data_IF_263300475436
#
_entry.id   IF_263300475436
#
_cell.length_a   1.000
_cell.length_b   1.000
_cell.length_c   1.000
_cell.angle_alpha   90.00
_cell.angle_beta   90.00
_cell.angle_gamma   90.00
#
_symmetry.space_group_name_H-M   'P 1'
#
loop_
_entity.id
_entity.type
_entity.pdbx_description
1 polymer ?
#
# COMPACT_ATOMS: atom_id res chain seq x y z
N UNK A 1 17.03 6.72 -1.83
CA UNK A 1 15.44 6.71 -1.79
C UNK A 1 15.12 5.24 -0.81
N UNK A 2 14.31 5.31 0.29
CA UNK A 2 13.71 4.58 1.25
C UNK A 2 12.67 4.57 0.30
N UNK A 3 11.79 5.20 0.27
CA UNK A 3 10.27 5.21 -0.11
C UNK A 3 10.19 4.60 -1.69
N UNK A 4 9.03 3.14 -1.84
CA UNK A 4 8.99 2.51 -2.99
C UNK A 4 6.97 2.77 -2.90
N UNK A 5 7.11 2.56 -4.05
CA UNK A 5 5.32 1.93 -4.28
C UNK A 5 5.02 1.02 -5.70
N UNK A 6 4.51 0.18 -5.03
CA UNK A 6 4.03 -0.76 -6.18
C UNK A 6 2.86 -0.76 -6.70
N UNK A 7 2.36 -0.55 -7.84
CA UNK A 7 1.41 -0.99 -8.35
C UNK A 7 1.06 -1.48 -9.62
N UNK A 8 -0.51 -2.40 -9.32
CA UNK A 8 -0.13 -3.61 -9.77
C UNK A 8 -2.08 -3.71 -10.23
N UNK A 9 -2.63 -4.23 -11.19
CA UNK A 9 -3.82 -4.45 -11.45
C UNK A 9 -4.21 -5.44 -10.98
N UNK A 10 -3.93 -6.17 -10.01
CA UNK A 10 -4.46 -7.24 -9.76
C UNK A 10 -3.46 -8.14 -8.14
N UNK A 11 -4.28 -8.11 -7.08
CA UNK A 11 -3.97 -8.49 -5.91
C UNK A 11 -2.53 -9.82 -6.39
N UNK A 12 -2.49 -10.82 -7.02
CA UNK A 12 -1.60 -11.50 -7.45
C UNK A 12 -0.38 -11.04 -7.96
N UNK A 13 -0.71 -9.56 -8.78
CA UNK A 13 0.35 -8.95 -8.97
C UNK A 13 1.58 -8.02 -8.34
N UNK A 14 0.49 -7.73 -7.05
CA UNK A 14 1.04 -7.39 -5.83
C UNK A 14 1.66 -7.85 -5.11
N UNK A 15 1.29 -9.62 -4.65
CA UNK A 15 2.23 -10.89 -3.97
C UNK A 15 3.46 -11.02 -4.69
N UNK A 16 3.20 -10.54 -6.23
CA UNK A 16 4.23 -11.13 -6.74
C UNK A 16 5.60 -9.88 -7.00
N UNK A 17 4.99 -8.74 -6.80
CA UNK A 17 6.15 -7.51 -6.90
C UNK A 17 6.56 -7.59 -5.41
N UNK A 18 5.37 -8.13 -4.50
CA UNK A 18 6.11 -7.87 -2.63
C UNK A 18 7.35 -9.05 -2.58
N UNK A 19 6.89 -10.08 -3.14
CA UNK A 19 7.99 -11.53 -3.42
C UNK A 19 9.28 -11.22 -4.02
N UNK A 20 9.31 -10.16 -4.65
CA UNK A 20 10.81 -9.73 -5.55
C UNK A 20 11.02 -8.63 -4.82
N UNK A 21 10.39 -7.84 -4.27
CA UNK A 21 10.89 -6.81 -3.36
C UNK A 21 11.78 -7.38 -1.99
N UNK A 22 11.11 -8.31 -1.28
CA UNK A 22 11.78 -9.18 -0.36
C UNK A 22 12.80 -10.03 -0.54
N UNK A 23 13.30 -10.50 -1.50
CA UNK A 23 14.16 -10.97 -2.10
C UNK A 23 15.46 -9.49 -2.30
N UNK A 24 14.76 -8.84 -3.37
CA UNK A 24 15.80 -7.62 -3.63
C UNK A 24 16.02 -6.79 -1.80
N UNK A 25 15.35 -6.64 -1.26
CA UNK A 25 15.95 -5.87 0.09
C UNK A 25 17.13 -6.94 0.60
N UNK A 26 16.83 -8.34 0.45
CA UNK A 26 17.46 -9.47 1.18
C UNK A 26 18.78 -9.33 0.79
N UNK A 27 18.69 -8.92 -0.96
CA UNK A 27 20.46 -9.23 -1.79
C UNK A 27 20.56 -7.78 -1.08
N UNK A 28 20.21 -6.79 -1.20
CA UNK A 28 20.76 -5.68 -0.18
C UNK A 28 21.27 -5.62 1.02
N UNK A 29 21.10 -6.55 1.82
CA UNK A 29 21.00 -6.54 3.36
C UNK A 29 20.04 -5.13 4.19
N UNK A 30 19.02 -4.97 3.41
CA UNK A 30 17.88 -4.41 3.45
C UNK A 30 16.45 -4.70 4.02
N UNK A 31 16.14 -3.96 5.04
CA UNK A 31 14.79 -4.70 4.94
C UNK A 31 13.06 -3.61 5.16
N UNK A 32 12.20 -3.62 5.10
CA UNK A 32 11.04 -3.16 4.66
C UNK A 32 10.41 -2.77 5.71
N UNK A 33 10.23 -1.47 6.80
CA UNK A 33 8.98 -1.81 7.54
C UNK A 33 7.86 -1.76 6.95
N UNK A 34 7.21 -3.37 7.06
CA UNK A 34 5.55 -3.64 6.84
C UNK A 34 4.47 -2.70 7.92
N UNK A 35 5.13 -2.34 9.14
CA UNK A 35 4.02 -1.15 9.50
C UNK A 35 3.64 -0.01 8.95
N UNK A 36 4.31 0.73 8.09
CA UNK A 36 3.82 1.67 7.38
C UNK A 36 3.36 1.60 6.01
N UNK A 37 3.41 0.31 5.63
CA UNK A 37 2.55 0.41 4.40
C UNK A 37 1.35 0.77 4.40
N UNK A 38 1.00 1.17 3.30
CA UNK A 38 -0.66 1.69 3.03
C UNK A 38 -0.71 0.97 1.39
N UNK A 39 -2.05 0.16 1.53
CA UNK A 39 -2.49 -0.23 0.49
C UNK A 39 -4.27 0.75 0.06
N UNK A 40 -3.56 0.67 -1.31
CA UNK A 40 -4.90 1.82 -1.94
C UNK A 40 -5.63 0.96 -3.06
N UNK A 41 -6.81 0.88 -3.40
CA UNK A 41 -7.75 -0.31 -4.43
C UNK A 41 -8.80 0.57 -4.69
N UNK A 42 -9.11 0.43 -6.12
CA UNK A 42 -10.82 0.44 -6.06
C UNK A 42 -11.62 -1.38 -6.23
N UNK A 43 -10.98 -2.07 -6.20
CA UNK A 43 -11.15 -3.14 -6.01
C UNK A 43 -12.27 -3.74 -4.40
N UNK A 44 -11.72 -2.80 -3.27
CA UNK A 44 -12.64 -3.76 -2.23
C UNK A 44 -13.66 -2.98 -1.90
N UNK A 45 -14.72 -3.44 -1.30
CA UNK A 45 -16.46 -3.23 -0.94
C UNK A 45 -15.80 -2.29 0.12
N UNK A 46 -16.55 -0.89 -0.39
CA UNK A 46 -16.55 0.17 0.40
C UNK A 46 -16.97 0.22 1.60
N UNK A 47 -17.01 -0.28 2.89
CA UNK A 47 -17.73 0.47 4.34
C UNK A 47 -17.21 1.48 4.77
N UNK A 48 -18.64 2.72 4.63
CA UNK A 48 -18.20 4.28 4.98
C UNK A 48 -18.06 3.89 6.45
N UNK A 49 -18.18 2.82 6.98
CA UNK A 49 -17.83 2.86 8.53
C UNK A 49 -17.63 1.54 9.42
N UNK A 50 -16.15 2.00 9.81
CA UNK A 50 -15.61 1.47 11.08
C UNK A 50 -14.97 0.03 10.83
N UNK A 51 -14.59 -0.61 10.16
CA UNK A 51 -13.53 -1.71 10.45
C UNK A 51 -12.94 -2.02 9.13
N UNK A 52 -11.83 -1.37 8.65
CA UNK A 52 -11.11 -1.87 7.29
C UNK A 52 -10.45 -3.21 7.89
N UNK A 53 -10.57 -4.12 7.50
CA UNK A 53 -9.73 -5.53 7.43
C UNK A 53 -8.37 -5.46 6.93
N UNK A 54 -7.24 -5.74 7.81
CA UNK A 54 -6.50 -5.99 6.93
C UNK A 54 -6.07 -7.12 5.56
N UNK A 55 -4.97 -6.52 4.30
CA UNK A 55 -5.37 -7.28 3.46
C UNK A 55 -3.88 -8.55 3.31
N UNK A 56 -4.37 -9.68 3.47
CA UNK A 56 -2.99 -10.32 3.81
C UNK A 56 -2.27 -10.38 1.99
N UNK A 57 -1.11 -10.51 1.73
CA UNK A 57 -0.52 -10.58 0.61
C UNK A 57 0.39 -11.96 0.88
N UNK A 58 0.13 -13.29 0.12
CA UNK A 58 0.78 -14.77 0.62
C UNK A 58 1.97 -14.08 -0.49
N UNK A 59 3.29 -14.52 0.01
CA UNK A 59 4.33 -14.38 -1.02
C UNK A 59 5.37 -15.78 -0.90
N UNK A 60 5.79 -15.62 -2.04
CA UNK A 60 6.21 -16.68 -2.64
C UNK A 60 7.54 -16.89 -1.64
N UNK A 61 7.37 -18.30 -0.95
CA UNK A 61 9.30 -18.55 -0.11
C UNK A 61 10.20 -18.98 -1.02
N UNK A 62 11.52 -18.55 -0.37
CA UNK A 62 12.41 -18.99 -1.52
C UNK A 62 13.78 -18.60 -0.54
N UNK A 63 14.90 -18.79 -0.87
CA UNK A 63 16.47 -18.89 0.15
C UNK A 63 16.27 -17.15 0.30
N UNK A 64 15.69 -16.51 -0.34
CA UNK A 64 16.33 -14.98 -0.17
C UNK A 64 14.54 -14.56 0.16
N UNK A 65 13.65 -14.96 0.41
CA UNK A 65 12.71 -14.70 1.32
C UNK A 65 11.79 -15.76 1.89
N UNK A 66 12.09 -15.30 3.37
CA UNK A 66 11.41 -16.21 4.27
C UNK A 66 10.06 -15.58 4.95
N UNK A 67 9.42 -14.33 4.48
CA UNK A 67 8.55 -14.27 4.88
C UNK A 67 7.49 -14.52 4.37
N UNK A 68 6.16 -15.09 5.08
CA UNK A 68 5.16 -16.02 4.29
C UNK A 68 4.13 -15.06 3.76
N UNK A 69 3.90 -14.15 4.50
CA UNK A 69 2.68 -12.60 4.23
C UNK A 69 2.89 -11.85 4.56
N UNK A 70 2.31 -10.59 4.30
CA UNK A 70 2.58 -9.33 4.65
C UNK A 70 1.27 -8.69 4.75
N UNK A 71 0.71 -8.07 5.83
CA UNK A 71 -1.12 -7.58 6.48
C UNK A 71 -0.55 -6.21 5.83
N UNK A 72 -1.51 -5.74 5.43
CA UNK A 72 -1.92 -4.13 4.98
C UNK A 72 -2.94 -3.76 5.12
N UNK A 73 -3.02 -3.17 5.99
CA UNK A 73 -4.47 -1.74 5.95
C UNK A 73 -4.82 -1.25 5.38
N UNK A 74 -5.82 -1.07 4.14
CA UNK A 74 -6.21 -0.30 3.00
C UNK A 74 -6.37 1.26 3.96
N UNK A 75 -6.60 2.14 3.42
CA UNK A 75 -6.96 3.19 3.10
C UNK A 75 -8.51 3.29 2.69
N UNK A 76 -9.29 4.49 3.15
CA UNK A 76 -10.66 4.22 2.67
C UNK A 76 -10.67 5.41 1.21
N UNK A 77 -11.22 4.63 0.28
CA UNK A 77 -11.29 4.89 -0.82
C UNK A 77 -11.66 7.04 -0.80
N UNK A 78 -12.47 7.58 0.14
CA UNK A 78 -12.48 8.70 0.50
C UNK A 78 -11.41 9.40 1.42
N UNK A 79 -10.77 8.85 1.75
CA UNK A 79 -9.17 9.59 2.08
C UNK A 79 -8.50 9.76 0.81
N UNK A 80 -7.58 11.24 1.29
CA UNK A 80 -6.27 11.37 0.36
C UNK A 80 -4.95 11.19 0.86
N UNK A 81 -4.25 10.09 -0.24
CA UNK A 81 -2.99 10.20 0.35
C UNK A 81 -2.18 11.38 -0.68
N UNK A 82 -0.97 11.00 -0.14
CA UNK A 82 0.62 11.98 -0.52
C UNK A 82 1.24 10.98 -1.02
N UNK A 83 2.17 11.25 -2.46
CA UNK A 83 3.18 10.82 -2.98
C UNK A 83 4.04 11.78 -3.70
N UNK A 84 5.07 11.45 -3.36
CA UNK A 84 5.79 12.56 -3.53
C UNK A 84 5.74 14.16 -3.47
N UNK A 85 5.17 14.40 -2.66
CA UNK A 85 4.77 15.64 -2.06
C UNK A 85 3.34 16.35 -2.87
N UNK A 86 2.74 15.48 -3.68
CA UNK A 86 1.24 15.87 -4.27
C UNK A 86 0.59 14.75 -3.42
N UNK A 87 -0.57 15.31 -3.37
CA UNK A 87 -2.03 15.03 -2.80
C UNK A 87 -3.21 14.14 -4.00
N UNK A 88 -3.32 12.69 -3.52
CA UNK A 88 -4.19 12.23 -4.34
C UNK A 88 -5.10 11.45 -3.95
N UNK A 89 -6.61 11.21 -4.41
CA UNK A 89 -7.45 10.33 -3.98
C UNK A 89 -8.64 9.69 -5.33
N UNK A 90 -8.79 8.73 -4.93
CA UNK A 90 -9.16 7.18 -5.44
C UNK A 90 -10.39 7.57 -6.48
N UNK A 91 -11.18 9.19 -5.65
CA UNK A 91 -12.86 9.41 -6.39
C UNK A 91 -12.07 10.14 -7.04
N UNK A 92 -11.06 10.90 -7.21
CA UNK A 92 -11.01 11.87 -7.86
C UNK A 92 -11.46 13.19 -7.72
N UNK A 93 -12.05 13.47 -6.95
CA UNK A 93 -12.51 14.81 -6.29
C UNK A 93 -11.43 15.57 -6.02
N UNK A 94 -12.07 16.99 -6.46
CA UNK A 94 -10.77 18.34 -6.67
C UNK A 94 -10.93 19.14 -4.95
N UNK A 95 -11.82 18.36 -3.79
CA UNK A 95 -12.36 19.11 -2.96
C UNK A 95 -11.26 18.45 -1.55
N UNK A 96 -10.39 17.44 -1.75
CA UNK A 96 -9.43 17.30 -1.18
C UNK A 96 -8.50 18.59 -1.14
N UNK A 97 -8.21 18.99 -1.82
CA UNK A 97 -7.06 19.74 -2.27
C UNK A 97 -7.57 21.41 -1.15
N UNK A 98 -8.66 21.23 -0.85
CA UNK A 98 -9.38 22.29 -0.19
C UNK A 98 -9.60 21.92 1.33
N UNK A 99 -9.54 21.00 1.78
CA UNK A 99 -9.63 20.05 3.02
C UNK A 99 -7.84 20.64 3.64
N UNK A 100 -6.88 20.35 2.89
CA UNK A 100 -5.55 20.48 3.23
C UNK A 100 -4.85 21.93 3.70
N UNK A 101 -5.27 22.60 2.71
CA UNK A 101 -5.08 24.31 2.65
C UNK A 101 -5.96 24.89 3.92
N UNK A 102 -7.16 24.53 3.97
CA UNK A 102 -7.71 24.80 5.47
C UNK A 102 -7.48 24.35 6.61
N UNK A 103 -5.91 24.18 6.45
CA UNK A 103 -5.49 23.98 7.95
C UNK A 103 -6.58 22.47 9.21
N UNK A 104 -6.25 22.26 10.12
CA UNK A 104 -6.72 21.35 10.99
C UNK A 104 -7.86 22.44 11.45
#
# INVERSE_FOLDING_TARGET
MDDSTLISLSKAGLEHMLSITEEFYMLNNTSANHQKYILISNSLPLTTTSTISSVDFNLQLSLLNSIPSISVTPISITFSFRFLGVWFNIKGSRDFTRKQIAGE
#
